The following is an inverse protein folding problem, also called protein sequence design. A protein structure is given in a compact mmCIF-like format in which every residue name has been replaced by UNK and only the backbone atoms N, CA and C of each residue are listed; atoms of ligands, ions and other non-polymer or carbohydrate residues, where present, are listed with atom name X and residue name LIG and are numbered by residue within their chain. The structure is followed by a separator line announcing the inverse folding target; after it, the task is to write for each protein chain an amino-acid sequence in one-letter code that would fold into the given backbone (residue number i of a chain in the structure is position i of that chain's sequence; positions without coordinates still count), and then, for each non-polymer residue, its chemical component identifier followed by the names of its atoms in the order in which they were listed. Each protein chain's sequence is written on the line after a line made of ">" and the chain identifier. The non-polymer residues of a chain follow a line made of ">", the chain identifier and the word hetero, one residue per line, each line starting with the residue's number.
data_IF_765865572100
#
_entry.id   IF_765865572100
#
_cell.length_a   1.000
_cell.length_b   1.000
_cell.length_c   1.000
_cell.angle_alpha   90.00
_cell.angle_beta   90.00
_cell.angle_gamma   90.00
#
_symmetry.space_group_name_H-M   'P 1'
#
loop_
_entity.id
_entity.type
_entity.pdbx_description
1 polymer ?
#
# COMPACT_ATOMS: atom_id res chain seq x y z
N UNK A 1 9.39 6.83 19.15
CA UNK A 1 9.61 5.29 18.36
C UNK A 1 10.93 4.93 17.91
N UNK A 2 11.46 3.85 17.80
CA UNK A 2 12.73 3.67 17.78
C UNK A 2 13.12 3.57 16.11
N UNK A 3 14.37 4.20 15.96
CA UNK A 3 14.80 4.58 14.65
C UNK A 3 14.32 3.13 13.74
N UNK A 4 14.63 1.99 14.24
CA UNK A 4 14.39 0.77 12.91
C UNK A 4 12.74 0.86 12.83
N UNK A 5 11.69 1.19 13.53
CA UNK A 5 10.30 1.62 13.33
C UNK A 5 10.01 2.59 12.19
N UNK A 6 10.57 3.74 12.51
CA UNK A 6 11.04 4.83 12.02
C UNK A 6 10.98 4.38 10.40
N UNK A 7 11.93 4.40 10.57
CA UNK A 7 12.39 3.76 9.02
C UNK A 7 11.33 2.59 7.96
N UNK A 8 10.62 2.27 8.96
CA UNK A 8 9.77 0.68 8.31
C UNK A 8 8.43 1.63 7.89
N UNK A 9 8.03 2.74 8.73
CA UNK A 9 7.10 3.28 8.45
C UNK A 9 7.08 4.34 7.16
N UNK A 10 8.59 4.77 7.18
CA UNK A 10 8.91 5.60 5.85
C UNK A 10 8.58 4.48 5.00
N UNK A 11 9.51 3.56 4.56
CA UNK A 11 9.06 2.41 3.83
C UNK A 11 8.36 2.02 3.28
N UNK A 12 6.90 2.09 4.27
CA UNK A 12 5.88 1.60 3.75
C UNK A 12 5.09 2.75 3.30
N UNK A 13 5.32 4.13 3.72
CA UNK A 13 4.79 5.57 2.98
C UNK A 13 5.34 5.39 1.75
N UNK A 14 6.58 5.25 1.53
CA UNK A 14 6.75 4.93 -0.06
C UNK A 14 6.42 3.97 -1.66
N UNK A 15 6.47 2.99 -0.69
CA UNK A 15 5.76 1.86 -0.97
C UNK A 15 4.35 1.93 -1.69
N UNK A 16 3.16 2.58 -0.69
CA UNK A 16 1.87 2.60 -0.62
C UNK A 16 1.54 3.78 -1.61
N UNK A 17 2.21 4.73 -2.05
CA UNK A 17 2.24 6.01 -2.53
C UNK A 17 2.63 5.68 -4.08
N UNK A 18 3.76 4.97 -4.21
CA UNK A 18 3.66 4.22 -5.79
C UNK A 18 2.29 3.39 -5.70
N UNK A 19 2.47 2.47 -5.41
CA UNK A 19 1.05 1.55 -5.85
C UNK A 19 -0.49 2.38 -6.06
N UNK A 20 -0.84 3.12 -5.06
CA UNK A 20 -1.52 4.57 -5.40
C UNK A 20 -1.20 4.87 -6.46
N UNK A 21 -0.27 5.57 -6.90
CA UNK A 21 -0.03 6.18 -8.15
C UNK A 21 -0.13 5.39 -9.79
N UNK A 22 0.25 4.04 -9.08
CA UNK A 22 0.48 2.95 -10.18
C UNK A 22 -1.32 2.23 -10.79
N UNK A 23 -1.74 2.62 -9.47
CA UNK A 23 -3.09 2.54 -9.66
C UNK A 23 -4.42 3.72 -10.19
N UNK A 24 -3.88 4.49 -10.13
CA UNK A 24 -4.56 5.20 -10.94
C UNK A 24 -4.19 5.34 -12.29
N UNK A 25 -2.78 5.29 -12.71
CA UNK A 25 -2.54 5.02 -14.09
C UNK A 25 -3.22 4.22 -14.75
N UNK A 26 -3.40 3.09 -14.36
CA UNK A 26 -4.03 1.44 -14.67
C UNK A 26 -5.42 2.07 -14.21
N UNK A 27 -6.52 2.65 -13.48
CA UNK A 27 -7.92 3.52 -13.81
C UNK A 27 -7.51 4.24 -14.99
N UNK A 28 -6.59 5.09 -15.55
CA UNK A 28 -6.74 6.05 -16.98
C UNK A 28 -6.01 4.80 -18.02
N UNK A 29 -5.61 3.61 -17.83
CA UNK A 29 -5.44 2.97 -18.90
C UNK A 29 -4.18 4.15 -19.47
N UNK A 30 -3.08 4.58 -18.47
CA UNK A 30 -2.02 5.05 -19.22
C UNK A 30 -0.75 4.16 -18.95
N UNK A 31 -0.33 3.47 -19.76
CA UNK A 31 0.97 2.65 -19.74
C UNK A 31 1.94 3.84 -19.93
N UNK A 32 2.74 3.40 -19.08
CA UNK A 32 3.95 4.17 -18.55
C UNK A 32 5.09 2.76 -17.69
N UNK A 33 6.65 2.83 -18.35
CA UNK A 33 7.67 1.97 -17.60
C UNK A 33 7.68 1.31 -16.76
N UNK A 34 7.91 2.75 -15.77
CA UNK A 34 8.01 2.58 -13.99
C UNK A 34 6.70 1.78 -13.57
N UNK A 35 5.41 1.96 -14.47
CA UNK A 35 4.05 1.47 -13.56
C UNK A 35 4.10 -0.19 -14.45
N UNK A 36 4.54 -0.42 -15.61
CA UNK A 36 4.38 -1.53 -16.26
C UNK A 36 5.62 -2.49 -15.86
N UNK A 37 6.54 -2.48 -15.19
CA UNK A 37 7.07 -3.07 -14.18
C UNK A 37 6.61 -4.09 -13.55
N UNK A 38 5.83 -3.60 -12.33
CA UNK A 38 4.75 -4.46 -11.09
C UNK A 38 3.35 -4.61 -11.76
N UNK A 39 3.30 -4.51 -13.14
CA UNK A 39 1.80 -4.84 -13.24
C UNK A 39 1.87 -6.32 -13.02
N UNK A 40 1.03 -6.58 -12.42
CA UNK A 40 0.61 -8.10 -12.40
C UNK A 40 -1.22 -8.02 -12.56
N UNK A 41 -1.28 -9.52 -13.00
CA UNK A 41 -2.54 -9.80 -13.70
C UNK A 41 -3.57 -10.10 -12.48
N UNK A 42 -4.39 -9.18 -11.97
CA UNK A 42 -4.95 -9.39 -10.63
C UNK A 42 -6.54 -10.19 -11.00
N UNK A 43 -6.47 -11.35 -11.81
CA UNK A 43 -7.71 -12.16 -12.49
C UNK A 43 -8.75 -12.23 -11.04
N UNK A 44 -8.07 -12.57 -9.78
CA UNK A 44 -8.69 -12.76 -8.74
C UNK A 44 -10.07 -11.66 -7.94
N UNK A 45 -9.46 -10.26 -8.42
CA UNK A 45 -10.47 -9.60 -8.14
C UNK A 45 -11.09 -8.46 -8.96
N UNK A 46 -10.93 -9.20 -10.97
CA UNK A 46 -11.66 -8.12 -11.70
C UNK A 46 -12.59 -8.81 -11.37
N UNK A 47 -13.58 -7.66 -12.12
CA UNK A 47 -13.29 -6.14 -11.74
C UNK A 47 -13.12 -5.22 -10.88
N UNK A 48 -13.51 -5.80 -9.51
CA UNK A 48 -13.68 -4.89 -8.20
C UNK A 48 -12.23 -4.45 -8.26
N UNK A 49 -11.29 -5.16 -8.17
CA UNK A 49 -9.28 -4.53 -7.70
C UNK A 49 -9.61 -3.35 -6.74
N UNK A 50 -9.78 -2.40 -7.49
CA UNK A 50 -9.54 -1.06 -7.23
C UNK A 50 -10.36 -0.65 -5.68
N UNK A 51 -11.72 -1.28 -5.62
CA UNK A 51 -12.34 -0.75 -4.32
C UNK A 51 -12.02 -1.93 -3.34
N UNK A 52 -11.05 -2.73 -3.62
CA UNK A 52 -10.76 -3.47 -2.32
C UNK A 52 -9.18 -3.00 -1.99
N UNK A 53 -8.35 -2.40 -3.07
CA UNK A 53 -7.10 -2.21 -2.96
C UNK A 53 -6.82 -0.84 -2.56
N UNK A 54 -7.46 0.37 -3.09
CA UNK A 54 -7.69 1.38 -3.08
C UNK A 54 -7.72 2.24 -1.84
N UNK A 55 -9.04 1.57 -0.87
CA UNK A 55 -9.02 1.71 0.33
C UNK A 55 -7.83 1.59 1.29
N UNK A 56 -7.33 0.39 1.00
CA UNK A 56 -6.37 -0.15 2.21
C UNK A 56 -5.31 0.51 1.94
N UNK A 57 -4.92 1.09 0.73
CA UNK A 57 -3.78 1.95 0.46
C UNK A 57 -4.13 3.32 0.87
N UNK A 58 -4.77 3.72 1.01
CA UNK A 58 -5.27 5.46 1.52
C UNK A 58 -5.03 5.03 2.70
N UNK A 59 -5.85 4.48 3.34
CA UNK A 59 -5.85 4.00 4.89
C UNK A 59 -4.46 3.91 5.15
N UNK A 60 -2.88 2.85 5.02
CA UNK A 60 -2.08 3.07 5.08
C UNK A 60 -1.11 3.79 4.92
N UNK A 61 -1.51 4.81 3.95
CA UNK A 61 -0.76 5.58 3.38
C UNK A 61 -1.10 7.06 4.71
N UNK A 62 -2.57 7.66 4.95
CA UNK A 62 -2.92 8.27 6.02
C UNK A 62 -2.47 7.77 7.66
N UNK A 63 -2.27 6.85 7.87
CA UNK A 63 -2.11 5.72 9.12
C UNK A 63 -0.59 6.47 9.08
N UNK A 64 0.47 5.89 8.25
CA UNK A 64 2.06 6.16 8.29
C UNK A 64 2.14 7.87 8.31
N UNK A 65 1.47 8.22 7.61
CA UNK A 65 1.46 9.74 8.12
C UNK A 65 1.51 10.32 9.32
N UNK A 66 -0.09 9.97 10.15
CA UNK A 66 -0.14 10.04 11.41
C UNK A 66 0.84 9.57 12.53
N UNK A 67 1.40 8.00 12.52
CA UNK A 67 1.99 7.52 13.15
C UNK A 67 3.88 8.66 13.12
N UNK A 68 4.08 8.71 11.64
CA UNK A 68 5.49 9.38 11.90
C UNK A 68 4.97 10.78 12.29
N UNK A 69 4.08 11.73 12.67
CA UNK A 69 3.82 13.19 13.04
C UNK A 69 3.83 12.82 14.46
N UNK A 70 3.00 11.89 14.71
CA UNK A 70 2.99 11.40 16.19
C UNK A 70 4.37 11.16 17.03
N UNK A 71 5.06 10.36 16.00
CA UNK A 71 6.20 9.54 16.44
C UNK A 71 5.89 8.31 17.54
N UNK A 72 4.86 8.05 17.82
CA UNK A 72 4.53 6.49 18.48
C UNK A 72 3.81 5.29 17.16
N UNK A 73 3.64 4.29 17.36
CA UNK A 73 2.99 3.51 16.48
C UNK A 73 1.57 2.97 17.28
N UNK A 74 1.39 3.26 18.99
CA UNK A 74 -0.08 3.52 19.32
C UNK A 74 -0.95 2.05 18.93
N UNK A 75 -2.40 1.93 18.75
CA UNK A 75 -3.00 1.13 18.38
C UNK A 75 -2.71 1.10 16.85
N UNK A 76 -3.03 2.47 16.32
CA UNK A 76 -2.89 2.44 14.88
C UNK A 76 -1.98 1.69 14.03
N UNK A 77 -0.46 2.08 14.40
CA UNK A 77 0.59 0.98 13.72
C UNK A 77 0.88 -0.17 14.07
N UNK A 78 -0.28 -0.70 15.00
CA UNK A 78 0.05 -2.27 15.39
C UNK A 78 -1.04 -3.06 14.50
N UNK A 79 -2.36 -2.03 14.06
CA UNK A 79 -3.19 -2.17 13.26
C UNK A 79 -2.59 -2.53 11.69
N UNK A 80 -1.90 -1.10 11.33
CA UNK A 80 -1.17 -0.78 9.94
C UNK A 80 -0.02 -2.09 9.83
N UNK A 81 0.69 -2.54 11.00
CA UNK A 81 1.55 -4.19 10.88
C UNK A 81 0.85 -5.37 10.35
N UNK A 82 -0.15 -5.24 11.65
CA UNK A 82 -0.81 -6.39 11.25
C UNK A 82 -1.77 -6.67 9.71
N UNK A 83 -2.13 -5.93 9.07
CA UNK A 83 -2.48 -5.78 7.59
C UNK A 83 -1.25 -6.09 6.58
N UNK A 84 -0.24 -6.01 6.94
CA UNK A 84 0.54 -6.20 6.29
C UNK A 84 1.13 -7.83 5.74
N UNK A 85 0.62 -8.51 6.58
CA UNK A 85 0.48 -10.21 6.87
C UNK A 85 -0.22 -10.53 5.77
N UNK A 86 -1.54 -9.53 5.17
CA UNK A 86 -2.20 -9.92 4.28
C UNK A 86 -1.99 -9.56 2.89
N UNK A 87 -0.99 -8.80 2.54
CA UNK A 87 -0.50 -8.50 1.85
C UNK A 87 0.06 -9.44 0.24
N UNK A 88 0.95 -10.20 0.96
CA UNK A 88 1.91 -11.40 0.89
C UNK A 88 0.56 -12.79 -0.49
N UNK A 89 -0.73 -12.57 0.48
CA UNK A 89 -1.89 -13.51 -0.12
C UNK A 89 -1.96 -12.97 -1.76
N UNK A 90 -2.13 -11.38 -1.56
CA UNK A 90 -2.60 -10.55 -2.56
C UNK A 90 -1.71 -10.49 -3.59
N UNK A 91 -0.39 -11.11 -3.73
CA UNK A 91 0.58 -10.95 -3.98
C UNK A 91 1.08 -12.66 -4.75
N UNK A 92 0.23 -13.21 -4.32
CA UNK A 92 0.47 -14.69 -4.65
C UNK A 92 -0.49 -15.57 -5.15
N UNK A 93 -1.87 -14.38 -5.10
CA UNK A 93 -2.93 -15.47 -5.95
C UNK A 93 -3.26 -14.18 -7.71
N UNK A 94 -3.46 -15.41 -8.68
CA UNK A 94 -3.96 -14.69 -9.63
C UNK A 94 -4.25 -14.01 -9.77
#
# INVERSE_FOLDING_TARGET
>A
MSKNSRLLFISLLIVFIYHLIRDIFQIYSISHPLIDIWHRNHLWCKPYCNYITLPSEIFIIIASVVILRRNRVGLLGKIVLFSLIFWPFALLLP
#
